data_IF_974872554199
#
_entry.id   IF_974872554199
#
_cell.length_a   1.000
_cell.length_b   1.000
_cell.length_c   1.000
_cell.angle_alpha   90.00
_cell.angle_beta   90.00
_cell.angle_gamma   90.00
#
_symmetry.space_group_name_H-M   'P 1'
#
loop_
_entity.id
_entity.type
_entity.pdbx_description
1 polymer ?
#
# COMPACT_ATOMS: atom_id res chain seq x y z
N UNK A 1 -26.87 -45.08 9.77
CA UNK A 1 -27.55 -44.14 9.41
C UNK A 1 -27.73 -42.94 10.06
N UNK A 2 -26.95 -42.03 9.61
CA UNK A 2 -27.19 -41.51 8.05
C UNK A 2 -25.98 -40.22 7.71
N UNK A 3 -25.58 -40.66 6.67
CA UNK A 3 -25.18 -39.38 5.62
C UNK A 3 -26.27 -38.93 4.81
N UNK A 4 -26.57 -37.36 4.65
CA UNK A 4 -25.92 -36.73 3.15
C UNK A 4 -25.58 -35.55 3.78
N UNK A 5 -25.24 -34.68 2.62
CA UNK A 5 -25.22 -34.56 1.27
C UNK A 5 -23.73 -34.09 0.69
N UNK A 6 -23.20 -33.91 -0.53
CA UNK A 6 -22.69 -33.42 -1.51
C UNK A 6 -23.34 -32.22 -2.00
N UNK A 7 -22.34 -31.05 -2.31
CA UNK A 7 -22.74 -29.81 -3.33
C UNK A 7 -21.79 -29.58 -4.07
N UNK A 8 -21.48 -29.79 -4.66
CA UNK A 8 -20.70 -29.19 -5.92
C UNK A 8 -20.74 -28.45 -6.53
N UNK A 9 -20.48 -26.79 -6.55
CA UNK A 9 -20.92 -25.92 -6.90
C UNK A 9 -19.86 -25.83 -8.76
N UNK A 10 -20.38 -25.57 -10.05
CA UNK A 10 -19.50 -25.71 -11.19
C UNK A 10 -20.03 -24.25 -12.00
N UNK A 11 -19.57 -23.74 -12.64
CA UNK A 11 -20.28 -22.48 -14.19
C UNK A 11 -18.97 -21.13 -13.43
N UNK A 12 -18.18 -20.90 -14.23
CA UNK A 12 -18.05 -20.56 -15.57
C UNK A 12 -16.48 -20.29 -15.97
N UNK A 13 -16.39 -21.23 -17.70
CA UNK A 13 -15.49 -20.53 -18.55
C UNK A 13 -15.86 -19.90 -19.28
N UNK A 14 -14.78 -18.62 -20.09
CA UNK A 14 -15.17 -18.22 -21.47
C UNK A 14 -14.99 -16.52 -20.70
N UNK A 15 -14.04 -15.39 -21.52
CA UNK A 15 -13.66 -15.44 -22.80
C UNK A 15 -12.24 -14.86 -22.74
N UNK A 16 -11.21 -15.39 -23.47
CA UNK A 16 -10.80 -14.52 -25.16
C UNK A 16 -10.48 -13.43 -25.42
N UNK A 17 -9.18 -13.20 -25.81
CA UNK A 17 -8.57 -12.57 -26.63
C UNK A 17 -8.23 -11.27 -26.85
N UNK A 18 -7.61 -10.34 -27.17
CA UNK A 18 -6.80 -10.22 -28.15
C UNK A 18 -5.70 -9.17 -27.81
N UNK A 19 -4.81 -9.94 -28.68
CA UNK A 19 -3.38 -9.32 -28.92
C UNK A 19 -3.71 -7.98 -30.16
N UNK A 20 -2.93 -6.83 -30.40
CA UNK A 20 -3.17 -5.66 -31.52
C UNK A 20 -1.99 -5.30 -31.22
N UNK A 21 -0.56 -5.80 -31.58
CA UNK A 21 0.41 -5.25 -32.23
C UNK A 21 -0.03 -4.31 -33.79
N UNK A 22 0.35 -3.06 -33.75
CA UNK A 22 0.68 -2.75 -35.34
C UNK A 22 1.38 -1.23 -35.06
N UNK A 23 2.78 -1.37 -35.78
CA UNK A 23 3.63 -0.41 -35.50
C UNK A 23 3.72 0.87 -36.94
N UNK A 24 4.37 1.28 -36.89
CA UNK A 24 4.59 2.24 -38.24
C UNK A 24 3.91 3.03 -38.64
N UNK A 25 4.07 4.58 -39.59
CA UNK A 25 5.29 5.08 -39.71
C UNK A 25 4.67 6.94 -40.01
N UNK A 26 5.45 7.62 -40.24
CA UNK A 26 5.95 8.91 -40.95
C UNK A 26 4.87 10.46 -41.21
N UNK A 27 6.20 11.00 -40.59
CA UNK A 27 6.46 12.39 -41.58
C UNK A 27 5.56 13.13 -41.54
N UNK A 28 5.92 14.72 -40.72
CA UNK A 28 5.63 15.76 -41.85
C UNK A 28 6.71 17.30 -40.93
N UNK A 29 7.31 18.14 -41.96
CA UNK A 29 8.08 18.71 -41.59
C UNK A 29 7.73 20.11 -40.82
N UNK A 30 8.60 20.89 -40.00
CA UNK A 30 7.95 22.41 -39.32
C UNK A 30 8.83 22.60 -39.10
N UNK A 31 9.79 23.38 -39.65
CA UNK A 31 10.79 24.76 -38.87
C UNK A 31 10.31 25.65 -38.69
N UNK A 32 10.58 26.17 -36.97
CA UNK A 32 10.42 27.58 -36.83
C UNK A 32 10.67 27.68 -35.53
N UNK A 33 12.16 28.53 -35.00
CA UNK A 33 12.69 28.85 -33.87
C UNK A 33 12.26 28.66 -32.48
N UNK A 34 13.43 28.87 -31.27
CA UNK A 34 12.89 28.99 -29.88
C UNK A 34 12.85 30.75 -29.48
N UNK A 35 12.07 30.67 -28.23
CA UNK A 35 12.50 30.35 -27.19
C UNK A 35 11.20 30.46 -26.26
N UNK A 36 11.67 30.51 -25.10
CA UNK A 36 10.85 30.63 -23.90
C UNK A 36 10.48 28.79 -23.79
N UNK A 37 11.05 28.46 -22.31
CA UNK A 37 11.17 27.21 -21.77
C UNK A 37 9.82 27.16 -20.88
N UNK A 38 9.02 26.68 -21.36
CA UNK A 38 7.46 26.25 -20.58
C UNK A 38 8.08 24.88 -19.81
N UNK A 39 7.74 24.71 -18.79
CA UNK A 39 8.41 24.20 -17.83
C UNK A 39 7.60 22.70 -18.09
N UNK A 40 8.55 21.63 -18.23
CA UNK A 40 9.06 20.10 -18.80
C UNK A 40 7.72 19.63 -17.67
N UNK A 41 6.55 19.25 -17.82
CA UNK A 41 5.88 18.13 -17.13
C UNK A 41 6.32 17.14 -16.71
N UNK A 42 6.40 16.90 -15.30
CA UNK A 42 6.88 16.08 -14.34
C UNK A 42 6.96 14.95 -14.90
N UNK A 43 8.12 14.39 -16.36
CA UNK A 43 7.98 12.80 -15.74
C UNK A 43 7.91 11.79 -14.83
N UNK A 44 6.75 11.17 -14.45
CA UNK A 44 6.85 10.12 -13.21
C UNK A 44 8.11 9.40 -12.85
N UNK A 45 7.93 10.51 -11.92
CA UNK A 45 9.30 10.17 -10.75
C UNK A 45 8.86 8.37 -10.19
N UNK A 46 9.53 7.28 -9.79
CA UNK A 46 9.24 6.68 -8.40
C UNK A 46 8.84 7.31 -7.54
N UNK A 47 7.90 7.76 -7.02
CA UNK A 47 7.92 8.68 -5.61
C UNK A 47 8.95 8.08 -4.94
N UNK A 48 9.53 9.29 -4.81
CA UNK A 48 10.75 9.34 -3.78
C UNK A 48 10.26 8.73 -2.56
N UNK A 49 10.66 7.41 -1.75
CA UNK A 49 10.40 6.55 -0.88
C UNK A 49 10.37 7.71 0.12
N UNK A 50 10.22 8.70 1.09
CA UNK A 50 10.08 9.14 2.42
C UNK A 50 11.66 9.05 2.85
N UNK A 51 12.88 9.62 3.48
CA UNK A 51 13.67 9.05 3.69
C UNK A 51 13.59 9.16 5.06
N UNK A 52 14.07 8.04 5.64
CA UNK A 52 14.40 7.88 7.08
C UNK A 52 15.29 8.54 7.81
N UNK A 53 14.37 9.48 8.81
CA UNK A 53 14.76 10.25 9.81
C UNK A 53 13.93 11.64 10.03
N UNK A 54 12.88 11.29 10.51
CA UNK A 54 11.83 12.31 11.30
C UNK A 54 10.51 12.21 11.39
N UNK A 55 9.89 11.55 12.54
CA UNK A 55 8.49 11.33 12.93
C UNK A 55 7.24 11.41 12.27
N UNK A 56 7.25 10.44 10.99
CA UNK A 56 6.05 10.13 10.64
C UNK A 56 4.78 9.90 11.72
N UNK A 57 4.22 10.46 11.79
CA UNK A 57 3.06 10.19 12.94
C UNK A 57 1.98 9.72 11.52
N UNK A 58 1.21 8.46 12.07
CA UNK A 58 -0.04 7.97 11.23
C UNK A 58 -1.16 8.19 12.22
N UNK A 59 -2.25 8.54 11.76
CA UNK A 59 -3.43 8.42 12.73
C UNK A 59 -3.90 6.92 13.22
N UNK A 60 -4.47 6.82 14.52
CA UNK A 60 -4.82 5.23 14.92
C UNK A 60 -5.97 4.39 14.29
N UNK A 61 -6.45 5.14 13.71
CA UNK A 61 -7.44 4.73 13.11
C UNK A 61 -7.23 4.48 11.33
N UNK A 62 -6.68 3.49 10.40
CA UNK A 62 -6.95 3.97 8.99
C UNK A 62 -6.02 2.48 8.17
N UNK A 63 -6.24 2.53 6.90
CA UNK A 63 -5.25 1.61 6.36
C UNK A 63 -4.00 2.47 5.65
N UNK A 64 -3.02 2.40 5.49
CA UNK A 64 -1.70 2.55 5.45
C UNK A 64 -0.97 1.73 4.25
N UNK A 65 -0.76 2.06 2.90
CA UNK A 65 0.13 1.32 2.23
C UNK A 65 1.58 1.51 2.84
N UNK A 66 2.10 0.26 2.93
CA UNK A 66 3.57 0.66 3.52
C UNK A 66 4.68 1.23 2.38
N UNK A 67 5.23 1.66 2.69
CA UNK A 67 6.41 2.11 1.92
C UNK A 67 6.01 3.72 1.05
N UNK A 68 4.83 4.11 1.07
CA UNK A 68 4.06 5.00 0.65
C UNK A 68 3.13 5.43 1.61
N UNK A 69 2.52 5.65 2.25
CA UNK A 69 1.62 6.12 3.31
C UNK A 69 2.46 6.03 5.17
N UNK A 70 2.91 5.00 4.57
CA UNK A 70 3.40 4.44 6.00
C UNK A 70 4.81 3.71 5.43
N UNK A 71 5.87 5.07 5.91
CA UNK A 71 7.34 4.50 5.74
C UNK A 71 7.69 3.39 6.33
N UNK A 72 8.55 2.61 5.56
CA UNK A 72 9.37 1.36 6.49
C UNK A 72 9.87 1.94 7.81
N UNK A 73 10.12 1.01 9.25
CA UNK A 73 10.72 1.61 10.31
C UNK A 73 9.57 0.93 11.60
N UNK A 74 9.73 1.81 12.55
CA UNK A 74 9.28 1.21 13.79
C UNK A 74 7.97 2.00 14.28
N UNK A 75 7.29 1.75 15.05
CA UNK A 75 6.23 2.66 15.36
C UNK A 75 5.76 2.61 16.38
N UNK A 76 5.27 3.49 17.21
CA UNK A 76 5.28 3.29 18.64
C UNK A 76 3.38 4.09 18.23
N UNK A 77 2.86 3.89 19.70
CA UNK A 77 1.26 4.19 20.22
C UNK A 77 1.94 5.56 20.79
N UNK A 78 1.25 7.22 20.36
CA UNK A 78 1.76 8.49 20.47
C UNK A 78 1.15 8.39 22.46
N UNK A 79 1.52 9.13 23.26
CA UNK A 79 1.11 9.25 24.77
C UNK A 79 1.56 7.50 25.77
N UNK A 80 2.26 6.95 25.03
CA UNK A 80 3.43 6.07 25.65
C UNK A 80 2.75 5.12 26.51
N UNK A 81 1.27 4.64 26.52
CA UNK A 81 0.52 3.73 27.16
C UNK A 81 1.37 2.53 27.82
N UNK A 82 1.35 2.64 29.24
CA UNK A 82 1.79 1.31 29.34
C UNK A 82 0.96 0.05 29.14
N UNK A 83 -0.02 -0.24 28.09
CA UNK A 83 -0.88 -0.93 27.82
C UNK A 83 -1.34 -0.73 26.97
N UNK A 84 -1.77 -1.95 25.93
CA UNK A 84 -2.48 -1.27 24.32
C UNK A 84 -3.78 -0.46 25.00
N UNK A 85 -4.67 -0.08 24.61
CA UNK A 85 -5.98 0.72 24.63
C UNK A 85 -6.90 -0.79 24.26
N UNK A 86 -8.00 -0.36 25.41
CA UNK A 86 -9.46 -1.87 24.89
C UNK A 86 -9.68 -0.79 23.79
N UNK A 87 -9.50 -2.18 22.68
CA UNK A 87 -10.22 -1.87 21.04
C UNK A 87 -9.63 -1.15 20.57
N UNK A 88 -7.65 -1.20 20.75
CA UNK A 88 -6.60 -0.81 19.88
C UNK A 88 -6.31 -2.07 19.02
N UNK A 89 -6.67 -2.39 17.79
CA UNK A 89 -6.02 -3.43 17.14
C UNK A 89 -5.21 -2.97 15.77
N UNK A 90 -4.05 -3.70 15.48
CA UNK A 90 -3.58 -3.70 14.14
C UNK A 90 -3.10 -4.85 13.22
N UNK A 91 -3.11 -4.96 11.84
CA UNK A 91 -2.64 -6.00 11.53
C UNK A 91 -1.75 -5.44 10.18
N UNK A 92 -1.04 -6.09 9.24
CA UNK A 92 -1.13 -6.28 8.03
C UNK A 92 -1.45 -7.09 7.32
N UNK A 93 -1.65 -5.98 6.46
CA UNK A 93 -2.81 -7.08 5.39
C UNK A 93 -2.47 -7.17 3.93
N UNK A 94 -2.50 -8.19 3.28
CA UNK A 94 -1.60 -8.48 1.67
C UNK A 94 -2.85 -8.26 0.62
N UNK A 95 -3.98 -8.01 0.87
CA UNK A 95 -5.44 -8.03 0.37
C UNK A 95 -5.96 -9.33 -0.18
N UNK A 96 -5.34 -10.41 0.39
CA UNK A 96 -5.99 -11.86 0.79
C UNK A 96 -6.31 -12.08 2.29
N UNK A 97 -5.51 -11.32 3.22
CA UNK A 97 -6.21 -11.21 4.30
C UNK A 97 -5.25 -10.85 5.29
N UNK A 98 -5.28 -10.50 6.80
CA UNK A 98 -3.94 -10.26 7.58
C UNK A 98 -3.00 -11.40 7.55
N UNK A 99 -1.44 -10.74 7.44
CA UNK A 99 -0.10 -11.43 7.38
C UNK A 99 0.55 -11.61 8.65
N UNK A 100 -0.02 -10.49 9.30
CA UNK A 100 0.36 -9.98 10.35
C UNK A 100 -0.29 -9.39 11.36
N UNK A 101 -0.73 -10.42 12.86
CA UNK A 101 -1.85 -9.65 13.53
C UNK A 101 -1.11 -9.47 15.14
N UNK A 102 -1.36 -8.29 15.29
CA UNK A 102 -1.10 -8.08 16.71
C UNK A 102 -1.34 -7.59 17.79
N UNK A 103 -1.30 -7.20 18.45
CA UNK A 103 -1.96 -6.36 20.35
C UNK A 103 -1.01 -5.96 20.94
N UNK A 104 0.12 -5.30 19.97
CA UNK A 104 1.38 -4.77 20.83
C UNK A 104 1.40 -3.50 20.78
N UNK A 105 1.97 -2.54 21.55
CA UNK A 105 2.26 -1.21 21.76
C UNK A 105 3.21 -1.02 20.37
N UNK A 106 3.58 -1.79 19.76
CA UNK A 106 4.72 -1.78 19.05
C UNK A 106 4.47 -2.07 17.61
N UNK A 107 4.54 -1.50 16.44
CA UNK A 107 4.53 -2.39 14.36
C UNK A 107 5.62 -2.07 14.47
N UNK A 108 6.39 -3.01 13.58
CA UNK A 108 7.59 -2.93 13.05
C UNK A 108 7.32 -3.26 11.45
N UNK A 109 7.25 -2.66 10.75
CA UNK A 109 6.97 -2.27 9.29
C UNK A 109 8.46 -1.95 8.04
N UNK A 110 9.42 -3.49 8.77
CA UNK A 110 10.88 -3.56 8.41
C UNK A 110 11.03 -4.98 7.73
N UNK A 111 10.15 -5.54 7.84
CA UNK A 111 10.32 -7.38 7.17
C UNK A 111 8.89 -7.50 6.60
N UNK A 112 8.62 -6.66 5.74
CA UNK A 112 7.15 -7.33 5.03
C UNK A 112 7.27 -7.05 4.12
N UNK A 113 6.76 -7.97 3.00
CA UNK A 113 6.24 -7.71 1.58
C UNK A 113 5.95 -6.48 0.86
N UNK A 114 6.12 -5.98 -0.15
CA UNK A 114 5.54 -4.54 -0.43
C UNK A 114 4.38 -4.71 -0.96
N UNK A 115 4.23 -3.50 -0.78
CA UNK A 115 2.53 -3.39 -0.69
C UNK A 115 1.54 -3.82 0.06
N UNK A 116 1.95 -4.20 0.88
CA UNK A 116 0.65 -4.32 2.02
C UNK A 116 0.26 -3.64 2.52
N UNK A 117 -0.67 -3.58 3.27
CA UNK A 117 -1.13 -2.70 3.73
C UNK A 117 -1.11 -2.67 5.89
N UNK A 118 -1.05 -1.62 6.23
CA UNK A 118 -1.20 -1.79 7.80
C UNK A 118 -1.85 -1.05 7.80
N UNK A 119 -3.19 -2.00 8.58
CA UNK A 119 -4.20 -1.61 9.04
C UNK A 119 -4.33 -1.67 10.86
N UNK A 120 -4.97 -0.31 10.92
CA UNK A 120 -5.13 0.00 12.59
C UNK A 120 -6.63 0.28 13.15
N UNK A 121 -6.74 -0.03 13.92
CA UNK A 121 -8.60 0.69 14.28
C UNK A 121 -8.61 0.97 15.92
N UNK A 122 -8.97 1.97 16.56
CA UNK A 122 -9.46 2.15 17.75
C UNK A 122 -8.06 2.30 19.13
N UNK A 123 -6.84 2.63 17.97
CA UNK A 123 -5.39 2.97 18.73
C UNK A 123 -5.27 4.75 18.88
N UNK A 124 -4.73 5.13 19.48
CA UNK A 124 -4.17 6.21 19.37
C UNK A 124 -3.10 5.80 18.26
N UNK A 125 -2.63 7.32 17.97
CA UNK A 125 -1.84 7.58 16.75
C UNK A 125 -0.62 7.06 16.51
N UNK A 126 0.44 6.45 16.13
CA UNK A 126 1.28 6.05 15.99
C UNK A 126 2.35 6.75 15.32
N UNK A 127 3.56 7.15 16.55
CA UNK A 127 4.97 7.97 16.07
C UNK A 127 5.99 6.54 15.51
N UNK A 128 6.39 6.88 14.01
CA UNK A 128 7.73 6.27 14.15
C UNK A 128 8.86 6.56 15.26
N UNK A 129 9.36 5.81 15.14
CA UNK A 129 10.54 5.90 16.49
C UNK A 129 11.79 5.15 15.91
N UNK A 130 12.66 5.80 15.58
CA UNK A 130 13.87 5.21 14.77
C UNK A 130 14.86 5.70 15.34
#
# INVERSE_FOLDING_TARGET
MSLPAARPGAFSALLASAAIASSLLLTACGTTAPPAAAPDAPVDAPAEAPAAGGGTVLPGDGSYVIGVDAPYGGYRLVGDPDALPAGCEWSIDDGEGSVVDSNGLYAFLTDVPEYVNFVTSGCPDWEQFE
#
